data_IF_175740019347
#
_entry.id   IF_175740019347
#
_cell.length_a   1.000
_cell.length_b   1.000
_cell.length_c   1.000
_cell.angle_alpha   90.00
_cell.angle_beta   90.00
_cell.angle_gamma   90.00
#
_symmetry.space_group_name_H-M   'P 1'
#
loop_
_entity.id
_entity.type
_entity.pdbx_description
1 polymer ?
#
# COMPACT_ATOMS: atom_id res chain seq x y z
N UNK A 1 -31.93 2.41 -5.03
CA UNK A 1 -30.02 3.02 -5.60
C UNK A 1 -30.66 4.24 -6.87
N UNK A 2 -29.40 4.62 -6.44
CA UNK A 2 -28.97 5.90 -7.46
C UNK A 2 -28.16 5.68 -8.37
N UNK A 3 -28.68 6.25 -9.32
CA UNK A 3 -27.47 6.17 -10.78
C UNK A 3 -26.33 6.92 -10.49
N UNK A 4 -24.97 7.29 -10.92
CA UNK A 4 -24.36 8.07 -10.72
C UNK A 4 -22.95 8.17 -12.07
N UNK A 5 -22.62 9.42 -12.40
CA UNK A 5 -21.74 9.51 -13.75
C UNK A 5 -20.54 9.54 -13.50
N UNK A 6 -19.74 9.17 -13.66
CA UNK A 6 -18.16 9.56 -13.06
C UNK A 6 -17.22 9.82 -14.31
N UNK A 7 -16.84 10.84 -14.60
CA UNK A 7 -15.81 11.40 -15.53
C UNK A 7 -13.95 11.06 -14.83
N UNK A 8 -13.69 10.31 -15.59
CA UNK A 8 -12.11 10.04 -15.30
C UNK A 8 -11.06 10.62 -16.16
N UNK A 9 -9.91 11.87 -15.70
CA UNK A 9 -9.13 12.39 -16.88
C UNK A 9 -7.60 11.64 -16.28
N UNK A 10 -6.74 10.98 -16.99
CA UNK A 10 -5.45 10.53 -17.26
C UNK A 10 -5.07 11.57 -16.37
N UNK A 11 -4.01 11.65 -15.60
CA UNK A 11 -2.55 13.10 -15.41
C UNK A 11 -1.72 11.94 -15.00
N UNK A 12 -0.06 12.32 -15.42
CA UNK A 12 0.88 12.17 -14.56
C UNK A 12 0.84 11.43 -13.86
N UNK A 13 1.65 10.51 -13.72
CA UNK A 13 1.31 9.41 -12.06
C UNK A 13 2.34 10.62 -11.24
N UNK A 14 2.11 10.57 -9.55
CA UNK A 14 2.65 11.90 -8.38
C UNK A 14 3.84 10.44 -8.50
N UNK A 15 4.11 9.48 -8.55
CA UNK A 15 5.12 8.80 -8.20
C UNK A 15 5.71 7.52 -9.60
N UNK A 16 6.75 7.21 -9.75
CA UNK A 16 6.99 6.13 -10.55
C UNK A 16 7.13 4.67 -10.03
N UNK A 17 6.29 3.85 -10.17
CA UNK A 17 6.19 2.34 -10.14
C UNK A 17 6.74 1.31 -10.59
N UNK A 18 7.67 0.99 -10.22
CA UNK A 18 8.47 -0.20 -11.21
C UNK A 18 7.89 -1.63 -11.07
N UNK A 19 7.16 -1.66 -10.36
CA UNK A 19 6.04 -2.97 -10.43
C UNK A 19 4.83 -2.64 -10.09
N UNK A 20 3.93 -2.23 -10.90
CA UNK A 20 2.26 -2.20 -10.89
C UNK A 20 1.73 -3.67 -10.23
N UNK A 21 2.40 -4.94 -10.78
CA UNK A 21 1.55 -6.07 -10.12
C UNK A 21 1.43 -6.11 -8.34
N UNK A 22 3.01 -5.51 -8.25
CA UNK A 22 3.43 -6.16 -6.58
C UNK A 22 2.52 -4.74 -5.87
N UNK A 23 2.33 -3.46 -6.66
CA UNK A 23 1.81 -2.34 -5.59
C UNK A 23 0.37 -2.76 -5.69
N UNK A 24 -0.56 -3.54 -6.49
CA UNK A 24 -1.95 -3.98 -6.47
C UNK A 24 -1.83 -5.46 -5.36
N UNK A 25 -0.80 -5.77 -5.32
CA UNK A 25 -0.89 -7.35 -4.36
C UNK A 25 -1.00 -6.79 -2.86
N UNK A 26 0.09 -5.45 -2.97
CA UNK A 26 0.14 -5.20 -1.42
C UNK A 26 -0.95 -3.81 -0.77
N UNK A 27 -1.98 -3.62 -1.86
CA UNK A 27 -2.98 -2.44 -2.14
C UNK A 27 -4.42 -3.78 -1.61
N UNK A 28 -4.25 -4.94 -2.26
CA UNK A 28 -5.39 -5.63 -2.26
C UNK A 28 -5.25 -6.13 -0.80
N UNK A 29 -3.73 -7.09 -0.01
CA UNK A 29 -3.77 -7.59 1.25
C UNK A 29 -4.17 -6.23 2.05
N UNK A 30 -3.39 -5.11 1.98
CA UNK A 30 -3.80 -3.76 2.82
C UNK A 30 -5.35 -4.30 2.93
N UNK A 31 -6.14 -3.46 1.97
CA UNK A 31 -7.62 -3.73 2.27
C UNK A 31 -8.47 -4.02 2.43
N UNK A 32 -8.22 -5.53 2.38
CA UNK A 32 -9.25 -6.99 2.78
C UNK A 32 -9.10 -6.47 4.58
N UNK A 33 -7.77 -5.49 5.32
CA UNK A 33 -7.79 -5.48 7.07
C UNK A 33 -8.04 -3.86 6.84
N UNK A 34 -8.81 -3.30 6.32
CA UNK A 34 -9.18 -1.98 6.22
C UNK A 34 -8.91 -1.43 7.74
N UNK A 35 -9.64 -2.27 9.33
CA UNK A 35 -9.89 -1.70 10.43
C UNK A 35 -9.04 -2.03 11.52
N UNK A 36 -7.75 -2.64 11.00
CA UNK A 36 -6.43 -2.89 12.15
C UNK A 36 -5.77 -2.04 11.80
N UNK A 37 -4.58 -1.58 12.56
CA UNK A 37 -3.78 -0.99 12.28
C UNK A 37 -2.88 -1.41 11.18
N UNK A 38 -1.70 -0.44 10.62
CA UNK A 38 -0.86 -0.70 9.23
C UNK A 38 -0.28 -1.79 9.29
N UNK A 39 0.57 -2.39 10.45
CA UNK A 39 1.50 -3.07 10.44
C UNK A 39 0.23 -4.40 10.66
N UNK A 40 -0.72 -4.34 11.06
CA UNK A 40 -1.22 -5.62 11.21
C UNK A 40 -2.02 -5.91 10.00
N UNK A 41 -2.40 -5.05 9.23
CA UNK A 41 -2.74 -5.48 7.72
C UNK A 41 -1.74 -5.31 6.70
N UNK A 42 -0.53 -5.48 6.90
CA UNK A 42 0.32 -5.71 6.13
C UNK A 42 1.04 -6.73 6.08
N UNK A 43 0.71 -7.37 7.63
CA UNK A 43 1.85 -8.56 8.30
C UNK A 43 1.76 -9.86 7.69
N UNK A 44 0.41 -10.30 6.89
CA UNK A 44 0.53 -11.37 6.14
C UNK A 44 1.41 -11.18 4.70
N UNK A 45 1.72 -10.47 4.41
CA UNK A 45 2.15 -10.00 2.89
C UNK A 45 3.47 -9.99 3.61
N UNK A 46 3.95 -9.21 4.89
CA UNK A 46 5.45 -9.19 4.57
C UNK A 46 6.01 -10.76 5.44
N UNK A 47 5.19 -11.22 6.12
CA UNK A 47 5.74 -12.58 6.68
C UNK A 47 5.79 -13.64 5.16
N UNK A 48 4.77 -13.27 4.51
CA UNK A 48 4.69 -14.28 2.84
C UNK A 48 6.13 -14.37 2.53
N UNK A 49 6.72 -12.66 1.91
CA UNK A 49 8.07 -12.54 1.58
C UNK A 49 9.61 -12.71 2.86
N UNK A 50 8.99 -13.55 3.84
CA UNK A 50 10.29 -13.41 5.00
C UNK A 50 10.89 -11.93 5.30
N UNK A 51 9.86 -10.71 5.35
CA UNK A 51 10.04 -9.35 6.29
C UNK A 51 8.98 -9.36 7.44
N UNK A 52 9.62 -8.20 7.84
CA UNK A 52 8.67 -7.71 9.06
C UNK A 52 8.13 -6.73 8.63
N UNK A 53 6.30 -6.50 9.02
CA UNK A 53 5.89 -5.15 8.34
C UNK A 53 6.34 -4.26 9.22
N UNK A 54 6.44 -4.09 10.26
CA UNK A 54 6.98 -3.09 11.03
C UNK A 54 8.32 -2.38 10.61
N UNK A 55 9.03 -3.12 9.81
CA UNK A 55 10.41 -2.76 9.12
C UNK A 55 9.85 -2.09 8.23
N UNK A 56 9.65 -3.06 7.14
CA UNK A 56 9.18 -2.60 6.16
C UNK A 56 8.38 -0.77 6.15
N UNK A 57 7.53 -0.85 7.15
CA UNK A 57 6.60 0.61 6.74
C UNK A 57 7.80 1.63 7.28
N UNK A 58 8.42 1.60 8.33
CA UNK A 58 9.84 2.06 8.81
C UNK A 58 10.82 2.33 7.98
N UNK A 59 11.18 1.54 7.03
CA UNK A 59 11.97 1.66 5.86
C UNK A 59 11.19 2.92 4.90
N UNK A 60 9.85 2.21 4.73
CA UNK A 60 9.11 3.22 3.63
C UNK A 60 9.03 4.30 4.14
N UNK A 61 9.11 5.03 5.35
CA UNK A 61 8.74 6.25 6.51
C UNK A 61 7.22 6.35 6.62
N UNK A 62 6.37 5.07 6.36
CA UNK A 62 5.19 5.07 7.39
C UNK A 62 4.94 4.87 8.70
N UNK A 63 4.50 5.23 9.84
CA UNK A 63 3.91 4.83 10.80
C UNK A 63 3.40 3.37 10.68
N UNK A 64 4.07 2.64 11.37
CA UNK A 64 3.00 1.11 11.45
C UNK A 64 1.58 1.26 12.15
N UNK A 65 1.26 2.66 12.91
CA UNK A 65 0.21 2.33 14.00
C UNK A 65 -0.63 3.37 12.56
N UNK A 66 -0.67 3.85 11.99
CA UNK A 66 -1.84 4.26 11.11
C UNK A 66 -2.44 3.15 10.73
N UNK A 67 -3.73 3.54 10.44
CA UNK A 67 -5.17 2.86 9.37
C UNK A 67 -4.46 2.81 7.74
N UNK A 68 -4.74 1.86 7.42
CA UNK A 68 -5.02 1.62 6.01
C UNK A 68 -5.13 2.64 4.99
N UNK A 69 -6.26 3.28 5.48
CA UNK A 69 -7.38 4.11 4.78
C UNK A 69 -6.89 5.82 4.39
N UNK A 70 -5.49 6.03 5.99
CA UNK A 70 -4.95 7.19 5.60
C UNK A 70 -3.85 7.15 5.05
N UNK A 71 -3.26 6.21 3.99
CA UNK A 71 -2.46 6.18 3.21
C UNK A 71 -2.72 6.64 1.68
N UNK A 72 -1.10 7.46 1.13
CA UNK A 72 -1.89 7.96 0.17
C UNK A 72 -0.80 7.09 -0.98
N UNK A 73 -1.34 7.29 -2.35
CA UNK A 73 -0.73 6.67 -3.92
C UNK A 73 1.02 6.63 -3.32
N UNK A 74 1.52 7.64 -3.40
CA UNK A 74 3.01 8.01 -2.79
C UNK A 74 3.53 7.65 -2.09
N UNK A 75 2.82 6.49 -0.23
CA UNK A 75 2.97 5.97 0.57
C UNK A 75 3.07 4.56 0.14
N UNK A 76 2.35 4.28 -0.92
CA UNK A 76 2.26 2.82 -1.39
C UNK A 76 3.08 2.84 -2.66
N UNK A 77 3.67 3.90 -3.50
CA UNK A 77 4.63 3.64 -4.30
C UNK A 77 5.68 3.29 -3.31
N UNK A 78 6.06 3.78 -2.37
CA UNK A 78 7.12 4.24 -1.40
C UNK A 78 7.49 2.39 -0.76
N UNK A 79 6.56 2.35 -0.20
CA UNK A 79 6.20 0.87 0.50
C UNK A 79 6.86 -0.12 -0.77
N UNK A 80 6.11 -0.32 -1.97
CA UNK A 80 6.25 -1.34 -2.91
C UNK A 80 7.88 -1.06 -3.14
N UNK A 81 8.35 0.25 -3.28
CA UNK A 81 9.93 0.82 -3.38
C UNK A 81 10.54 -0.54 -2.52
N UNK A 82 10.33 -0.62 -0.93
CA UNK A 82 11.09 -0.93 -0.33
C UNK A 82 11.03 -2.33 -0.12
N UNK A 83 9.89 -3.29 -0.83
CA UNK A 83 9.45 -4.85 -1.33
C UNK A 83 10.89 -5.10 -2.53
N UNK A 84 11.13 -4.19 -3.10
CA UNK A 84 12.04 -4.26 -4.41
C UNK A 84 13.25 -3.94 -3.78
N UNK A 85 13.49 -3.58 -3.24
CA UNK A 85 15.10 -3.58 -2.70
C UNK A 85 15.47 -4.35 -1.38
N UNK A 86 14.62 -5.09 -0.73
CA UNK A 86 14.92 -6.49 -0.30
C UNK A 86 14.90 -7.81 -0.25
#
# INVERSE_FOLDING_TARGET
>A
MRSAVVRLTFRRPPAEVPNPALLVEIVRSVFTQRRKTLSNALAPFASSRGHSAAQILVDAGIDPQRRPETLTLLDYAALSGVFLRG
#
